data_IF_702994389130
#
_entry.id   IF_702994389130
#
_cell.length_a   1.000
_cell.length_b   1.000
_cell.length_c   1.000
_cell.angle_alpha   90.00
_cell.angle_beta   90.00
_cell.angle_gamma   90.00
#
_symmetry.space_group_name_H-M   'P 1'
#
loop_
_entity.id
_entity.type
_entity.pdbx_description
1 polymer ?
#
# COMPACT_ATOMS: atom_id res chain seq x y z
N UNK A 1 -9.21 24.14 5.29
CA UNK A 1 -10.25 23.46 4.07
C UNK A 1 -9.15 21.62 3.30
N UNK A 2 -10.28 20.56 3.31
CA UNK A 2 -9.96 19.55 2.85
C UNK A 2 -10.43 19.42 1.64
N UNK A 3 -10.09 18.60 0.89
CA UNK A 3 -10.97 18.18 -0.35
C UNK A 3 -11.77 17.23 0.05
N UNK A 4 -13.35 17.03 -0.69
CA UNK A 4 -14.06 16.65 -0.30
C UNK A 4 -14.00 14.96 -0.95
N UNK A 5 -14.41 13.94 0.23
CA UNK A 5 -14.56 12.62 -0.27
C UNK A 5 -14.79 12.02 -1.67
N UNK A 6 -15.49 13.06 -2.45
CA UNK A 6 -16.04 12.42 -3.55
C UNK A 6 -15.10 13.91 -4.60
N UNK A 7 -14.20 14.15 -3.98
CA UNK A 7 -13.13 14.56 -4.88
C UNK A 7 -13.33 15.98 -5.84
N UNK A 8 -14.83 16.15 -5.87
CA UNK A 8 -15.35 17.71 -6.48
C UNK A 8 -15.19 18.53 -5.80
N UNK A 9 -15.35 19.34 -4.69
CA UNK A 9 -15.48 20.09 -3.89
C UNK A 9 -14.29 20.39 -2.50
N UNK A 10 -14.17 21.54 -2.69
CA UNK A 10 -13.28 21.90 -1.19
C UNK A 10 -14.39 21.84 0.06
N UNK A 11 -14.15 21.39 0.84
CA UNK A 11 -14.93 21.78 2.40
C UNK A 11 -14.18 22.23 3.78
N UNK A 12 -14.81 23.22 4.68
CA UNK A 12 -14.38 23.35 5.65
C UNK A 12 -14.35 22.95 6.79
N UNK A 13 -13.36 21.77 7.28
CA UNK A 13 -13.24 21.17 8.67
C UNK A 13 -12.89 21.38 9.52
N UNK A 14 -13.14 21.78 11.01
CA UNK A 14 -12.82 22.24 12.14
C UNK A 14 -11.74 21.11 12.46
N UNK A 15 -10.67 21.18 13.12
CA UNK A 15 -9.93 20.43 12.95
C UNK A 15 -9.10 20.70 14.28
N UNK A 16 -8.86 19.75 15.12
CA UNK A 16 -8.01 20.01 16.52
C UNK A 16 -5.90 20.02 15.49
N UNK A 17 -5.88 21.53 15.48
CA UNK A 17 -4.95 21.85 14.38
C UNK A 17 -3.74 22.45 14.89
N UNK A 18 -4.05 23.43 16.33
CA UNK A 18 -2.97 23.70 17.24
C UNK A 18 -3.00 23.67 18.81
N UNK A 19 -2.17 23.18 19.11
CA UNK A 19 -2.19 23.21 20.78
C UNK A 19 -1.85 24.87 21.19
N UNK A 20 -2.91 25.19 22.13
CA UNK A 20 -2.68 26.25 23.43
C UNK A 20 -1.45 26.10 24.14
N UNK A 21 -0.59 26.89 24.35
CA UNK A 21 -0.02 26.61 24.58
C UNK A 21 1.53 25.38 25.01
N UNK A 22 1.79 25.19 23.72
CA UNK A 22 2.91 24.09 23.35
C UNK A 22 3.34 23.64 24.48
N UNK A 23 4.59 24.69 24.53
CA UNK A 23 5.71 24.66 25.51
C UNK A 23 5.89 24.03 26.67
N UNK A 24 4.52 24.44 27.08
CA UNK A 24 4.21 24.10 28.58
C UNK A 24 4.08 22.50 28.34
N UNK A 25 3.00 22.39 27.55
CA UNK A 25 2.64 20.57 27.55
C UNK A 25 3.43 19.77 27.17
N UNK A 26 4.43 20.41 26.31
CA UNK A 26 5.80 19.75 26.07
C UNK A 26 7.16 19.50 27.69
N UNK A 27 6.98 20.53 27.60
CA UNK A 27 7.77 20.20 29.03
C UNK A 27 7.15 19.17 30.58
N UNK A 28 5.89 19.32 30.43
CA UNK A 28 4.81 18.30 31.23
C UNK A 28 4.91 16.80 30.14
N UNK A 29 4.99 16.84 28.98
CA UNK A 29 5.14 15.58 28.57
C UNK A 29 6.35 14.76 28.76
N UNK A 30 7.55 15.64 29.14
CA UNK A 30 9.56 15.47 29.22
C UNK A 30 9.26 15.04 30.55
N UNK A 31 8.67 15.17 31.72
CA UNK A 31 8.78 14.63 32.88
C UNK A 31 8.19 13.31 32.97
N UNK A 32 7.49 12.61 31.90
CA UNK A 32 7.07 11.02 32.33
C UNK A 32 7.59 10.32 30.62
N UNK A 33 7.79 11.23 29.73
CA UNK A 33 8.16 10.65 28.40
C UNK A 33 9.89 10.86 27.94
N UNK A 34 10.42 9.67 27.24
CA UNK A 34 11.55 9.98 26.75
C UNK A 34 11.02 10.23 24.98
N UNK A 35 11.83 11.18 24.33
CA UNK A 35 11.15 11.68 23.09
C UNK A 35 12.52 12.10 22.59
N UNK A 36 12.60 11.11 21.40
CA UNK A 36 13.66 10.72 20.67
C UNK A 36 13.25 11.26 19.07
N UNK A 37 13.51 12.45 18.85
CA UNK A 37 13.38 12.54 17.16
C UNK A 37 14.57 12.08 16.02
N UNK A 38 14.12 11.77 15.27
CA UNK A 38 14.81 11.13 13.86
C UNK A 38 16.46 11.55 13.97
N UNK A 39 16.74 13.01 14.13
CA UNK A 39 17.67 14.25 14.34
C UNK A 39 18.54 13.43 15.28
N UNK A 40 17.86 13.08 16.38
CA UNK A 40 18.62 12.38 17.78
C UNK A 40 19.30 11.32 17.66
N UNK A 41 18.47 10.40 17.23
CA UNK A 41 18.96 9.22 17.15
C UNK A 41 19.84 8.88 16.08
N UNK A 42 20.27 10.12 15.25
CA UNK A 42 21.50 9.94 14.06
C UNK A 42 21.37 8.64 13.25
N UNK A 43 20.27 7.65 13.09
CA UNK A 43 20.39 6.44 11.99
C UNK A 43 20.67 6.53 10.94
N UNK A 44 21.56 5.65 10.65
CA UNK A 44 22.48 5.58 9.02
C UNK A 44 21.22 5.40 8.20
N UNK A 45 20.52 6.68 7.82
CA UNK A 45 19.22 7.08 6.54
C UNK A 45 20.17 6.57 5.32
N UNK A 46 19.56 6.09 4.30
CA UNK A 46 20.16 5.90 2.69
C UNK A 46 19.84 7.26 2.05
N UNK A 47 20.78 7.40 1.07
CA UNK A 47 19.98 8.54 0.44
C UNK A 47 19.17 8.11 -0.32
N UNK A 48 17.95 8.45 -0.58
CA UNK A 48 16.40 8.81 -1.30
C UNK A 48 16.56 9.36 -2.44
N UNK A 49 16.15 8.80 -3.84
CA UNK A 49 16.18 9.31 -4.94
C UNK A 49 14.26 8.93 -5.10
N UNK A 50 13.04 9.60 -5.34
CA UNK A 50 11.95 9.42 -5.15
C UNK A 50 11.35 9.64 -6.96
N UNK A 51 10.48 7.75 -7.17
CA UNK A 51 10.41 8.22 -8.59
C UNK A 51 8.88 8.00 -8.35
N UNK A 52 7.93 9.12 -9.00
CA UNK A 52 6.25 8.62 -8.62
C UNK A 52 5.90 8.10 -10.18
N UNK A 53 5.52 6.81 -10.16
CA UNK A 53 4.62 6.03 -11.41
C UNK A 53 3.40 6.71 -11.07
N UNK A 54 2.69 6.88 -11.99
CA UNK A 54 1.41 7.57 -12.20
C UNK A 54 1.02 6.59 -13.21
N UNK A 55 -0.29 5.71 -13.35
CA UNK A 55 -1.16 5.13 -14.36
C UNK A 55 -2.47 5.79 -14.25
N UNK A 56 -3.04 5.31 -15.56
CA UNK A 56 -4.20 6.15 -16.08
C UNK A 56 -5.18 5.40 -15.73
N UNK A 57 -6.52 5.75 -15.26
CA UNK A 57 -7.49 4.61 -14.77
C UNK A 57 -8.23 3.86 -16.06
N UNK A 58 -8.47 2.53 -15.77
CA UNK A 58 -9.28 2.13 -16.65
C UNK A 58 -10.90 2.36 -17.21
N UNK A 59 -11.47 2.44 -18.20
CA UNK A 59 -12.95 2.32 -18.70
C UNK A 59 -13.82 2.09 -17.05
N UNK A 60 -13.52 0.75 -16.84
CA UNK A 60 -14.45 0.45 -15.83
C UNK A 60 -14.04 0.84 -14.34
N UNK A 61 -12.65 1.05 -14.35
CA UNK A 61 -12.26 1.65 -13.14
C UNK A 61 -12.96 3.46 -13.02
N UNK A 62 -13.04 4.00 -13.88
CA UNK A 62 -13.78 5.46 -13.93
C UNK A 62 -15.20 5.27 -13.92
N UNK A 63 -15.92 4.32 -14.18
CA UNK A 63 -17.29 4.09 -14.01
C UNK A 63 -17.55 3.14 -12.59
N UNK A 64 -16.86 2.93 -11.69
CA UNK A 64 -16.79 2.15 -10.67
C UNK A 64 -16.76 3.50 -9.40
N UNK A 65 -15.66 4.35 -10.23
CA UNK A 65 -15.48 5.66 -8.92
C UNK A 65 -16.81 6.47 -8.81
N UNK A 66 -17.46 7.13 -10.26
CA UNK A 66 -19.13 7.36 -10.21
C UNK A 66 -19.79 6.60 -9.50
N UNK A 67 -19.88 5.54 -9.31
CA UNK A 67 -20.82 4.51 -8.69
C UNK A 67 -20.05 4.52 -6.89
N UNK A 68 -18.80 5.20 -6.65
CA UNK A 68 -18.43 5.20 -5.24
C UNK A 68 -18.84 6.91 -4.66
N UNK A 69 -18.39 7.67 -5.99
CA UNK A 69 -19.51 9.13 -5.78
C UNK A 69 -20.68 9.27 -5.51
N UNK A 70 -21.61 8.04 -6.07
CA UNK A 70 -23.19 8.15 -5.61
C UNK A 70 -23.49 7.50 -4.43
N UNK A 71 -22.77 6.60 -4.40
CA UNK A 71 -22.81 6.18 -2.53
C UNK A 71 -22.77 6.72 -1.68
N UNK A 72 -21.66 8.04 -2.10
CA UNK A 72 -21.51 8.61 -0.71
C UNK A 72 -22.28 10.06 -1.02
N UNK A 73 -22.96 10.53 -1.93
CA UNK A 73 -24.08 11.15 -1.81
C UNK A 73 -25.01 10.37 -1.41
N UNK A 74 -25.56 9.36 -1.31
CA UNK A 74 -26.72 8.76 -0.50
C UNK A 74 -26.24 8.64 1.26
N UNK A 75 -25.12 8.41 1.21
CA UNK A 75 -24.53 8.03 2.87
C UNK A 75 -24.80 9.93 3.65
N UNK A 76 -24.44 10.58 2.72
CA UNK A 76 -24.64 12.32 3.36
C UNK A 76 -25.96 12.58 3.31
N UNK A 77 -26.75 12.48 2.27
CA UNK A 77 -28.36 12.58 2.11
C UNK A 77 -29.00 11.69 3.67
N UNK A 78 -28.53 10.99 4.17
CA UNK A 78 -28.96 10.05 4.95
C UNK A 78 -30.23 8.87 4.47
N UNK A 79 -29.83 8.72 3.30
CA UNK A 79 -30.71 7.68 2.26
C UNK A 79 -30.48 6.17 2.71
N UNK A 80 -29.49 5.81 3.22
CA UNK A 80 -29.18 4.69 3.21
C UNK A 80 -28.69 4.29 4.88
N UNK A 81 -29.06 3.37 5.60
CA UNK A 81 -28.77 2.94 7.37
C UNK A 81 -27.00 2.39 7.15
N UNK A 82 -26.81 3.17 8.27
CA UNK A 82 -24.87 3.55 8.11
C UNK A 82 -24.14 1.59 8.29
N UNK A 83 -25.31 0.87 8.51
CA UNK A 83 -24.90 -0.69 8.86
C UNK A 83 -24.76 -1.15 7.02
N UNK A 84 -25.41 -0.60 6.54
CA UNK A 84 -26.26 -1.13 4.75
C UNK A 84 -24.09 -0.30 4.32
N UNK A 85 -24.41 0.93 3.96
CA UNK A 85 -23.51 1.15 3.46
C UNK A 85 -22.82 2.70 4.49
N UNK A 86 -21.45 2.81 4.63
CA UNK A 86 -20.79 4.26 5.51
C UNK A 86 -19.72 4.63 4.58
N UNK A 87 -19.52 6.32 4.74
CA UNK A 87 -18.18 6.52 4.13
C UNK A 87 -16.87 5.85 4.50
N UNK A 88 -16.62 5.11 6.15
CA UNK A 88 -15.43 4.13 5.59
C UNK A 88 -15.84 2.94 5.10
N UNK A 89 -16.55 2.36 3.97
CA UNK A 89 -16.73 1.36 3.62
C UNK A 89 -16.21 1.95 2.13
N UNK A 90 -17.10 2.86 2.17
CA UNK A 90 -16.86 3.48 0.45
C UNK A 90 -15.00 3.81 0.47
N UNK A 91 -14.60 4.20 1.22
CA UNK A 91 -13.18 4.73 1.28
C UNK A 91 -12.53 3.82 1.23
N UNK A 92 -12.30 2.49 1.74
CA UNK A 92 -12.04 1.30 1.76
C UNK A 92 -12.23 0.77 0.36
N UNK A 93 -13.59 0.57 -0.40
CA UNK A 93 -13.68 0.47 -1.37
C UNK A 93 -12.61 1.13 -2.74
N UNK A 94 -12.94 2.13 -2.82
CA UNK A 94 -12.19 3.61 -3.42
C UNK A 94 -10.68 3.05 -3.25
N UNK A 95 -10.05 2.65 -1.94
CA UNK A 95 -8.63 1.99 -2.28
C UNK A 95 -8.32 0.98 -2.76
N UNK A 96 -9.30 0.28 -2.60
CA UNK A 96 -8.97 -1.37 -3.29
C UNK A 96 -9.04 -1.13 -4.66
N UNK A 97 -9.91 -0.32 -5.41
CA UNK A 97 -10.40 -0.33 -6.77
C UNK A 97 -8.91 0.98 -7.41
N UNK A 98 -8.39 1.65 -6.26
CA UNK A 98 -7.66 2.46 -6.69
C UNK A 98 -5.97 1.45 -7.09
N UNK A 99 -5.79 0.26 -6.44
CA UNK A 99 -5.30 -0.32 -6.29
C UNK A 99 -5.10 -1.65 -7.26
N UNK A 100 -6.17 -2.55 -7.21
CA UNK A 100 -6.53 -3.58 -8.66
C UNK A 100 -8.23 -3.09 -8.80
N UNK A 101 -9.06 -3.39 -9.67
CA UNK A 101 -10.62 -3.80 -10.16
C UNK A 101 -10.35 -4.86 -9.43
N UNK A 102 -9.59 -5.74 -10.14
CA UNK A 102 -10.23 -7.32 -9.21
C UNK A 102 -10.04 -7.50 -7.82
N UNK A 103 -9.67 -5.99 -6.80
CA UNK A 103 -9.92 -6.52 -5.65
C UNK A 103 -11.75 -6.32 -4.88
N UNK A 104 -12.14 -5.56 -5.86
CA UNK A 104 -13.93 -5.28 -5.44
C UNK A 104 -14.47 -6.70 -6.64
N UNK A 105 -13.72 -7.08 -7.26
CA UNK A 105 -14.80 -8.03 -8.07
C UNK A 105 -13.69 -8.68 -8.82
N UNK A 106 -13.37 -9.93 -8.33
CA UNK A 106 -12.61 -10.71 -8.72
C UNK A 106 -12.94 -11.66 -10.41
N UNK A 107 -14.29 -10.98 -10.79
CA UNK A 107 -14.52 -11.42 -12.11
C UNK A 107 -14.11 -10.37 -13.39
N UNK A 108 -13.80 -8.88 -12.56
CA UNK A 108 -13.27 -8.08 -13.83
C UNK A 108 -11.52 -8.41 -14.40
N UNK A 109 -12.01 -8.21 -15.63
CA UNK A 109 -10.41 -8.68 -16.49
C UNK A 109 -9.38 -7.46 -15.82
N UNK A 110 -8.09 -8.32 -15.52
CA UNK A 110 -6.74 -7.94 -15.50
C UNK A 110 -6.61 -6.48 -16.37
N UNK A 111 -6.34 -5.51 -15.69
CA UNK A 111 -5.73 -4.34 -16.79
C UNK A 111 -4.47 -3.78 -16.92
N UNK A 112 -3.83 -3.95 -18.12
CA UNK A 112 -2.53 -4.47 -18.10
C UNK A 112 -1.95 -2.64 -17.90
N UNK A 113 -2.70 -1.52 -17.61
CA UNK A 113 -2.13 -0.41 -17.08
C UNK A 113 -2.28 -0.08 -15.43
N UNK A 114 -2.75 -1.18 -14.61
CA UNK A 114 -2.77 -1.16 -13.27
C UNK A 114 -1.51 -0.51 -12.69
N UNK A 115 -1.94 0.24 -11.54
CA UNK A 115 -0.75 -0.30 -10.38
C UNK A 115 0.12 -1.49 -10.28
N UNK A 116 -0.57 -2.16 -10.13
CA UNK A 116 -0.04 -3.50 -9.80
C UNK A 116 0.80 -3.79 -11.01
N UNK A 117 0.49 -3.90 -12.29
CA UNK A 117 1.14 -4.12 -13.75
C UNK A 117 2.53 -2.88 -13.48
N UNK A 118 2.24 -2.07 -13.81
CA UNK A 118 2.98 -1.12 -13.35
C UNK A 118 4.31 -1.21 -12.54
N UNK A 119 3.82 -1.89 -11.34
CA UNK A 119 4.74 -2.30 -9.93
C UNK A 119 5.68 -3.71 -10.61
N UNK A 120 4.57 -4.53 -11.33
CA UNK A 120 5.43 -5.09 -11.99
C UNK A 120 6.20 -5.29 -13.11
N UNK A 121 6.42 -4.55 -13.76
CA UNK A 121 7.12 -4.02 -14.86
C UNK A 121 8.24 -3.45 -14.48
N UNK A 122 8.48 -2.55 -13.52
CA UNK A 122 9.17 -2.14 -12.81
C UNK A 122 9.95 -2.86 -12.19
N UNK A 123 9.50 -3.78 -10.92
CA UNK A 123 10.26 -5.08 -10.84
C UNK A 123 11.35 -5.63 -11.14
N UNK A 124 10.25 -6.06 -12.74
CA UNK A 124 10.98 -7.01 -13.45
C UNK A 124 12.21 -6.46 -14.11
N UNK A 125 12.19 -5.06 -14.39
CA UNK A 125 12.84 -4.29 -15.08
C UNK A 125 14.50 -4.37 -14.24
N UNK A 126 14.59 -4.14 -12.69
CA UNK A 126 15.26 -3.86 -11.90
C UNK A 126 15.98 -5.07 -11.54
N UNK A 127 15.17 -5.88 -11.46
CA UNK A 127 15.38 -7.31 -11.31
C UNK A 127 16.27 -7.82 -12.61
N UNK A 128 16.11 -7.43 -13.73
CA UNK A 128 16.97 -7.73 -14.85
C UNK A 128 18.15 -7.35 -14.99
N UNK A 129 18.14 -5.64 -14.53
CA UNK A 129 19.51 -4.97 -14.73
C UNK A 129 20.41 -4.84 -13.71
N UNK A 130 20.04 -5.52 -12.51
CA UNK A 130 20.92 -5.77 -11.58
C UNK A 130 21.09 -7.46 -11.20
N UNK A 131 21.06 -8.35 -12.33
CA UNK A 131 21.49 -9.62 -12.19
C UNK A 131 22.91 -9.58 -11.86
N UNK A 132 23.28 -9.10 -11.95
CA UNK A 132 25.07 -9.27 -11.35
C UNK A 132 25.11 -9.25 -10.23
N UNK A 133 24.69 -7.69 -9.64
CA UNK A 133 25.06 -7.29 -8.39
C UNK A 133 23.74 -8.17 -7.44
N UNK A 134 22.81 -9.38 -7.76
CA UNK A 134 21.95 -9.37 -7.34
C UNK A 134 21.07 -8.83 -6.31
N UNK A 135 20.68 -7.30 -6.92
CA UNK A 135 20.12 -6.03 -5.87
C UNK A 135 19.02 -6.37 -5.55
N UNK A 136 18.25 -6.53 -4.44
CA UNK A 136 17.07 -6.54 -3.76
C UNK A 136 15.79 -5.88 -3.61
N UNK A 137 14.84 -5.90 -3.54
CA UNK A 137 13.79 -5.13 -3.62
C UNK A 137 12.53 -5.76 -2.70
N UNK A 138 12.07 -4.21 -1.53
CA UNK A 138 11.15 -4.34 -1.02
C UNK A 138 9.99 -3.85 -1.21
N UNK A 139 8.85 -4.66 -1.60
CA UNK A 139 7.72 -4.07 -1.77
C UNK A 139 6.76 -3.84 -0.84
N UNK A 140 6.38 -2.74 -0.47
CA UNK A 140 5.22 -2.45 0.73
C UNK A 140 3.91 -2.51 0.00
N UNK A 141 2.89 -3.62 0.90
CA UNK A 141 1.31 -3.07 -0.15
C UNK A 141 0.65 -3.65 1.14
N UNK A 142 0.12 -2.49 1.82
CA UNK A 142 -0.78 -2.60 2.58
C UNK A 142 -2.46 -3.19 2.84
N UNK A 143 -2.70 -3.41 1.55
CA UNK A 143 -4.13 -4.32 0.92
C UNK A 143 -3.45 -5.34 0.74
N UNK A 144 -4.54 -6.72 0.70
CA UNK A 144 -4.73 -7.94 0.35
C UNK A 144 -3.40 -8.58 0.12
N UNK A 145 -3.35 -8.78 1.71
CA UNK A 145 -2.21 -9.70 2.28
C UNK A 145 -3.08 -11.22 1.73
N UNK A 146 -1.72 -11.95 1.70
CA UNK A 146 -2.68 -13.28 0.98
C UNK A 146 -2.94 -14.40 3.03
N UNK A 147 -4.29 -14.86 2.51
CA UNK A 147 -5.48 -15.80 3.29
C UNK A 147 -5.23 -16.73 3.64
N UNK A 148 -4.72 -17.65 2.27
CA UNK A 148 -4.56 -18.77 1.84
C UNK A 148 -5.84 -19.72 1.93
N UNK A 149 -6.91 -18.39 1.45
CA UNK A 149 -8.75 -19.02 1.28
C UNK A 149 -9.15 -18.76 -0.42
N UNK A 150 -7.94 -19.13 -1.00
CA UNK A 150 -7.88 -18.98 -3.07
C UNK A 150 -8.66 -18.12 -3.73
N UNK A 151 -8.55 -17.09 -2.89
CA UNK A 151 -9.29 -15.50 -2.75
C UNK A 151 -8.18 -14.92 -3.76
N UNK A 152 -8.82 -14.15 -4.53
CA UNK A 152 -7.74 -13.41 -5.71
C UNK A 152 -6.87 -12.30 -4.66
N UNK A 153 -5.60 -12.59 -4.28
CA UNK A 153 -4.74 -11.26 -3.74
C UNK A 153 -3.71 -10.30 -4.13
N UNK A 154 -3.05 -9.94 -4.04
CA UNK A 154 -2.32 -8.78 -4.95
C UNK A 154 -0.94 -9.57 -4.76
N UNK A 155 -0.58 -10.30 -3.31
CA UNK A 155 0.32 -10.50 -3.74
C UNK A 155 1.04 -11.97 -3.92
N UNK A 156 -0.15 -12.50 -4.56
CA UNK A 156 0.07 -14.13 -5.60
C UNK A 156 -0.14 -13.26 -7.36
N UNK A 157 -1.09 -12.79 -7.34
CA UNK A 157 -0.92 -12.09 -8.72
C UNK A 157 0.58 -11.40 -9.28
N UNK A 158 1.02 -10.91 -8.24
CA UNK A 158 2.86 -10.10 -8.18
C UNK A 158 4.13 -11.24 -8.46
N UNK A 159 3.78 -12.42 -8.00
CA UNK A 159 4.84 -13.39 -7.66
C UNK A 159 4.38 -14.41 -8.98
N UNK A 160 3.04 -14.79 -9.67
CA UNK A 160 3.03 -15.56 -10.01
C UNK A 160 3.47 -14.88 -11.31
N UNK A 161 3.32 -13.01 -11.73
CA UNK A 161 3.47 -12.42 -13.32
C UNK A 161 4.78 -12.47 -13.55
N UNK A 162 5.75 -12.11 -12.06
CA UNK A 162 7.04 -12.67 -12.05
C UNK A 162 7.45 -13.73 -12.38
N UNK A 163 6.86 -14.61 -11.90
CA UNK A 163 7.46 -16.53 -12.22
C UNK A 163 6.96 -16.08 -13.61
N UNK A 164 5.88 -16.06 -13.95
CA UNK A 164 5.64 -16.27 -15.58
C UNK A 164 6.59 -15.15 -16.26
N UNK A 165 7.04 -14.40 -16.40
CA UNK A 165 8.41 -13.28 -16.83
C UNK A 165 9.67 -14.53 -16.91
N UNK A 166 10.20 -14.96 -15.85
CA UNK A 166 11.33 -16.17 -15.63
C UNK A 166 11.90 -15.60 -14.67
N UNK A 167 11.26 -14.86 -13.28
CA UNK A 167 12.09 -14.77 -12.21
C UNK A 167 11.78 -16.06 -11.29
N UNK A 168 13.19 -16.59 -10.62
CA UNK A 168 12.42 -18.04 -9.90
C UNK A 168 11.82 -17.70 -8.86
N UNK A 169 11.00 -18.69 -9.10
CA UNK A 169 10.15 -18.76 -7.36
C UNK A 169 10.69 -18.72 -5.92
N UNK A 170 11.70 -19.22 -6.28
CA UNK A 170 12.42 -18.72 -4.23
C UNK A 170 12.91 -17.68 -4.52
N UNK A 171 13.12 -17.00 -5.48
CA UNK A 171 13.59 -15.51 -4.93
C UNK A 171 12.69 -14.42 -4.95
N UNK A 172 11.01 -14.68 -5.00
CA UNK A 172 9.99 -14.01 -4.69
C UNK A 172 8.95 -14.43 -3.33
N UNK A 173 9.56 -13.80 -2.30
CA UNK A 173 8.87 -14.12 -0.95
C UNK A 173 7.88 -13.40 -0.30
N UNK A 174 6.99 -13.56 0.80
CA UNK A 174 6.28 -12.87 1.83
C UNK A 174 7.27 -12.77 2.76
N UNK A 175 6.96 -11.75 3.63
CA UNK A 175 7.26 -11.93 4.76
C UNK A 175 6.48 -12.33 6.21
N UNK A 176 5.18 -12.71 5.73
CA UNK A 176 4.40 -13.48 6.27
C UNK A 176 4.20 -14.69 5.95
N UNK A 177 5.23 -15.75 4.98
CA UNK A 177 5.70 -16.86 5.71
C UNK A 177 6.91 -16.89 6.28
N UNK A 178 7.25 -15.65 6.81
CA UNK A 178 8.07 -16.10 8.12
C UNK A 178 7.54 -15.97 9.63
N UNK A 179 6.87 -16.32 10.31
CA UNK A 179 6.13 -16.28 11.45
C UNK A 179 6.65 -15.99 12.72
N UNK A 180 7.58 -16.94 12.86
CA UNK A 180 8.88 -16.90 14.03
C UNK A 180 9.65 -15.51 13.79
N UNK A 181 10.54 -15.29 14.72
CA UNK A 181 12.14 -14.36 14.56
C UNK A 181 12.52 -15.40 13.98
N UNK A 182 13.38 -16.68 14.27
CA UNK A 182 14.32 -17.47 13.35
C UNK A 182 13.93 -17.78 11.89
N UNK A 183 12.91 -17.66 11.52
CA UNK A 183 12.65 -17.35 10.27
C UNK A 183 12.44 -16.30 9.52
N UNK A 184 12.08 -15.42 10.30
CA UNK A 184 12.74 -13.90 9.75
C UNK A 184 14.02 -13.61 9.85
N UNK A 185 14.76 -14.30 10.84
CA UNK A 185 16.06 -13.59 10.51
C UNK A 185 16.76 -14.51 9.18
N UNK A 186 16.55 -15.81 9.12
CA UNK A 186 17.07 -16.62 8.06
C UNK A 186 16.09 -15.64 6.62
N UNK A 187 14.57 -15.06 6.37
CA UNK A 187 14.66 -14.75 5.77
C UNK A 187 15.21 -13.39 5.18
N UNK A 188 15.45 -12.97 6.10
CA UNK A 188 16.87 -11.45 5.97
C UNK A 188 17.68 -11.43 5.91
N UNK A 189 18.61 -13.00 6.11
CA UNK A 189 19.29 -13.37 5.86
C UNK A 189 19.92 -13.81 4.17
N UNK A 190 18.74 -14.36 3.73
CA UNK A 190 18.63 -14.77 2.10
C UNK A 190 18.55 -13.43 1.39
N UNK A 191 17.35 -11.97 2.06
CA UNK A 191 17.35 -10.99 1.15
C UNK A 191 18.85 -10.39 1.09
N UNK A 192 19.64 -10.59 2.16
CA UNK A 192 21.05 -9.78 2.44
C UNK A 192 22.16 -10.21 1.37
N UNK A 193 21.67 -11.92 1.01
CA UNK A 193 22.70 -12.52 0.32
C UNK A 193 22.61 -12.53 -0.77
N UNK A 194 21.38 -11.82 -1.63
CA UNK A 194 20.64 -11.74 -2.38
C UNK A 194 20.31 -13.45 -3.32
N UNK A 195 19.70 -14.55 -2.41
CA UNK A 195 19.45 -15.16 -2.52
C UNK A 195 17.66 -15.33 -2.71
N UNK A 196 17.13 -14.09 -2.20
CA UNK A 196 15.58 -13.53 -2.12
C UNK A 196 15.61 -11.63 -2.65
N UNK A 197 15.33 -11.90 -4.09
CA UNK A 197 15.62 -10.63 -5.04
C UNK A 197 14.33 -10.04 -4.58
N UNK A 198 13.25 -10.61 -4.38
CA UNK A 198 12.33 -9.33 -3.91
C UNK A 198 11.51 -9.80 -2.89
N UNK A 199 10.73 -9.09 -1.98
CA UNK A 199 10.39 -9.74 -1.17
C UNK A 199 8.98 -8.30 -0.56
N UNK A 200 8.15 -9.11 -0.77
CA UNK A 200 6.75 -8.37 -0.38
C UNK A 200 6.22 -8.52 1.43
N UNK A 201 5.69 -7.10 1.50
CA UNK A 201 5.05 -7.19 3.42
C UNK A 201 4.44 -5.94 3.10
N UNK A 202 3.61 -5.86 4.51
CA UNK A 202 3.06 -4.63 5.20
C UNK A 202 3.70 -3.93 6.06
N UNK A 203 3.42 -2.73 5.77
CA UNK A 203 3.72 -1.88 7.03
C UNK A 203 4.03 -1.96 8.57
#
# INVERSE_FOLDING_TARGET
IELAPEGTNYRAKTRFAKFFNLPELLMMFREVADIQTADMLKLPVPKVNYHNIKTKPSEIQTDMVAGLAKRAEKVRARLVEPNIDNMLKITNDGRKLALDQRMIDPMLPDDPNSKVNACIDNMYRIWEEHADTKATQLIFCDLSTPKNDGTFNVYDDIREKLIARGVPAEQVRFIHEATTDAQKKELFGKVRSGEVRVLLGST
#
